data_IF_587128817684
#
_entry.id   IF_587128817684
#
_cell.length_a   1.000
_cell.length_b   1.000
_cell.length_c   1.000
_cell.angle_alpha   90.00
_cell.angle_beta   90.00
_cell.angle_gamma   90.00
#
_symmetry.space_group_name_H-M   'P 1'
#
loop_
_entity.id
_entity.type
_entity.pdbx_description
1 polymer ?
#
# COMPACT_ATOMS: atom_id res chain seq x y z
N UNK A 1 -1.69 2.73 -9.47
CA UNK A 1 -1.07 1.16 -10.88
C UNK A 1 -1.87 1.89 -12.27
N UNK A 2 -1.36 1.85 -13.16
CA UNK A 2 -1.43 2.25 -14.63
C UNK A 2 -1.90 1.07 -15.57
N UNK A 3 -3.11 0.63 -16.39
CA UNK A 3 -3.62 -0.44 -17.10
C UNK A 3 -3.66 0.35 -18.40
N UNK A 4 -3.07 -0.01 -19.51
CA UNK A 4 -2.80 0.56 -21.17
C UNK A 4 -3.58 -1.10 -21.48
N UNK A 5 -4.43 -0.18 -22.63
CA UNK A 5 -5.55 -1.26 -23.31
C UNK A 5 -5.58 -0.41 -24.66
N UNK A 6 -6.00 -0.92 -25.63
CA UNK A 6 -6.49 -0.67 -27.22
C UNK A 6 -7.76 0.35 -26.65
N UNK A 7 -8.33 -0.29 -25.36
CA UNK A 7 -9.59 0.75 -25.38
C UNK A 7 -9.27 2.14 -24.19
N UNK A 8 -8.20 2.44 -23.83
CA UNK A 8 -7.93 3.49 -23.43
C UNK A 8 -6.79 2.94 -22.12
N UNK A 9 -6.80 3.92 -21.40
CA UNK A 9 -6.03 3.80 -20.11
C UNK A 9 -6.94 4.10 -18.94
N UNK A 10 -6.08 2.94 -17.90
CA UNK A 10 -7.22 3.37 -16.47
C UNK A 10 -5.99 3.49 -15.49
N UNK A 11 -6.55 4.42 -14.30
CA UNK A 11 -5.61 4.46 -13.46
C UNK A 11 -6.43 3.74 -11.94
N UNK A 12 -5.61 3.34 -10.89
CA UNK A 12 -6.01 2.58 -10.11
C UNK A 12 -4.79 3.29 -8.87
N UNK A 13 -5.83 3.56 -7.36
CA UNK A 13 -4.82 4.94 -6.90
C UNK A 13 -5.05 3.72 -5.60
N UNK A 14 -4.23 3.42 -4.72
CA UNK A 14 -4.55 2.94 -3.15
C UNK A 14 -3.91 3.91 -2.22
N UNK A 15 -4.66 4.53 -0.76
CA UNK A 15 -4.23 5.73 -0.04
C UNK A 15 -4.29 4.91 1.43
N UNK A 16 -2.85 4.66 2.04
CA UNK A 16 -2.89 4.53 3.59
C UNK A 16 -2.93 5.58 4.07
N UNK A 17 -3.80 6.16 4.87
CA UNK A 17 -3.72 7.48 6.02
C UNK A 17 -2.87 6.98 7.43
N UNK A 18 -2.17 7.63 7.94
CA UNK A 18 -0.91 7.75 9.02
C UNK A 18 -0.54 8.78 9.35
N UNK A 19 0.31 8.48 10.64
CA UNK A 19 0.65 9.41 10.91
C UNK A 19 2.93 9.43 10.73
N UNK A 20 3.67 10.56 11.12
CA UNK A 20 5.12 9.85 11.14
C UNK A 20 5.20 9.89 12.42
N UNK A 21 5.95 8.64 13.23
CA UNK A 21 6.87 9.06 14.46
C UNK A 21 7.72 9.41 14.33
N UNK A 22 8.03 9.75 15.72
CA UNK A 22 9.70 10.71 15.91
C UNK A 22 10.46 9.11 15.71
N UNK A 23 10.85 8.22 16.69
CA UNK A 23 11.62 7.50 16.35
C UNK A 23 11.34 6.00 15.18
N UNK A 24 12.41 6.10 14.39
CA UNK A 24 12.59 4.94 13.61
C UNK A 24 12.64 3.42 14.55
N UNK A 25 11.01 2.44 14.25
CA UNK A 25 11.07 1.36 14.49
C UNK A 25 11.05 0.35 13.29
N UNK A 26 11.55 -0.62 13.28
CA UNK A 26 11.16 -2.02 12.32
C UNK A 26 12.91 -2.27 11.27
N UNK A 27 13.19 -3.18 11.28
CA UNK A 27 14.02 -3.53 10.19
C UNK A 27 14.14 -3.74 9.21
N UNK A 28 13.11 -3.79 8.59
CA UNK A 28 12.27 -4.53 7.34
C UNK A 28 12.38 -3.07 6.20
N UNK A 29 11.19 -2.97 5.19
CA UNK A 29 11.04 -2.32 4.13
C UNK A 29 11.72 -1.54 3.70
N UNK A 30 11.92 -0.01 3.18
CA UNK A 30 12.62 0.67 2.53
C UNK A 30 11.88 2.00 2.59
N UNK A 31 12.76 3.29 2.38
CA UNK A 31 12.48 4.51 2.23
C UNK A 31 11.80 4.99 3.71
N UNK A 32 10.39 5.89 3.71
CA UNK A 32 9.92 6.36 4.89
C UNK A 32 9.28 4.56 6.05
N UNK A 33 9.49 4.01 5.45
CA UNK A 33 8.63 2.67 6.36
C UNK A 33 8.94 2.60 7.72
N UNK A 34 10.27 2.85 8.12
CA UNK A 34 10.65 2.56 9.47
C UNK A 34 9.80 4.27 10.44
N UNK A 35 9.14 5.15 9.92
CA UNK A 35 8.63 6.18 10.72
C UNK A 35 7.01 6.35 10.23
N UNK A 36 7.06 5.62 9.26
CA UNK A 36 5.43 5.38 8.86
C UNK A 36 4.21 4.52 9.82
N UNK A 37 3.57 5.10 10.49
CA UNK A 37 2.78 4.68 11.14
C UNK A 37 1.26 4.38 10.59
N UNK A 38 0.54 3.20 10.23
CA UNK A 38 -0.89 3.32 9.60
C UNK A 38 -1.95 3.45 10.18
N UNK A 39 -2.81 4.18 9.78
CA UNK A 39 -4.28 4.29 11.36
C UNK A 39 -4.84 3.17 11.34
N UNK A 40 -4.73 2.78 12.50
CA UNK A 40 -5.46 1.54 13.44
C UNK A 40 -4.45 0.24 13.76
N UNK A 41 -3.09 0.96 13.09
CA UNK A 41 -1.78 -0.05 13.62
C UNK A 41 -1.41 0.48 14.08
N UNK A 42 -0.49 -0.67 15.57
CA UNK A 42 0.40 -0.17 16.42
C UNK A 42 1.91 -0.57 16.04
N UNK A 43 1.92 -0.25 14.40
CA UNK A 43 3.72 -1.40 14.19
C UNK A 43 3.80 -0.50 13.20
N UNK A 44 5.24 0.28 12.96
CA UNK A 44 5.21 0.98 10.95
C UNK A 44 4.94 -0.17 10.09
N UNK A 45 5.21 0.59 9.57
CA UNK A 45 5.61 -0.28 8.20
C UNK A 45 6.14 -1.19 7.66
N UNK A 46 7.96 -0.90 9.06
CA UNK A 46 8.63 -1.77 8.59
C UNK A 46 8.81 -2.93 10.08
N UNK A 47 7.59 -2.53 10.83
CA UNK A 47 7.72 -3.68 11.46
C UNK A 47 6.58 -4.91 11.12
N UNK A 48 5.76 -4.72 10.04
CA UNK A 48 5.37 -5.63 9.29
C UNK A 48 5.47 -6.39 8.54
N UNK A 49 4.99 -7.34 8.54
CA UNK A 49 5.76 -8.49 7.45
C UNK A 49 5.39 -8.36 5.98
N UNK A 50 5.40 -8.93 4.76
CA UNK A 50 5.31 -9.01 4.08
C UNK A 50 3.47 -9.42 3.82
N UNK A 51 3.16 -9.85 3.82
CA UNK A 51 1.86 -10.41 3.85
C UNK A 51 0.93 -8.87 4.65
N UNK A 52 1.35 -9.01 5.87
CA UNK A 52 0.52 -7.79 6.82
C UNK A 52 0.17 -6.55 5.41
N UNK A 53 1.38 -5.98 5.09
CA UNK A 53 1.86 -5.13 4.43
C UNK A 53 1.13 -5.16 3.03
N UNK A 54 0.69 -6.32 2.93
CA UNK A 54 0.09 -6.51 1.17
C UNK A 54 -1.39 -6.08 1.13
N UNK A 55 -1.73 -6.20 2.58
CA UNK A 55 -3.11 -6.55 2.61
C UNK A 55 -3.08 -4.38 2.54
N UNK A 56 -3.01 -4.22 3.20
CA UNK A 56 -2.64 -2.89 3.95
C UNK A 56 -2.00 -1.53 2.62
N UNK A 57 -1.09 -1.98 2.05
CA UNK A 57 0.34 -1.10 1.57
C UNK A 57 -1.15 -0.49 -0.02
N UNK A 58 -0.40 1.32 -0.18
CA UNK A 58 -1.58 1.79 -1.33
C UNK A 58 -1.30 0.50 -2.83
N UNK A 59 0.15 -0.05 -2.66
CA UNK A 59 0.19 -0.85 -3.86
C UNK A 59 -0.45 -2.07 -4.16
N UNK A 60 -1.14 -2.38 -2.95
CA UNK A 60 -1.75 -3.54 -2.56
C UNK A 60 -3.45 -3.09 -2.81
N UNK A 61 -3.85 -2.13 -2.04
CA UNK A 61 -4.98 -1.88 -2.64
C UNK A 61 -4.77 -1.54 -4.09
N UNK A 62 -4.30 -0.73 -4.92
CA UNK A 62 -4.35 -0.50 -6.26
C UNK A 62 -4.61 -1.57 -7.17
N UNK A 63 -3.56 -2.80 -6.12
CA UNK A 63 -3.69 -3.91 -7.36
C UNK A 63 -4.82 -4.47 -6.83
N UNK A 64 -5.86 -4.54 -5.98
CA UNK A 64 -6.97 -5.35 -5.16
C UNK A 64 -8.14 -4.57 -6.23
N UNK A 65 -7.98 -3.33 -6.59
CA UNK A 65 -9.11 -2.48 -7.48
C UNK A 65 -8.74 -2.57 -8.84
N UNK A 66 -7.51 -3.03 -9.10
CA UNK A 66 -7.20 -3.38 -10.91
C UNK A 66 -7.87 -4.93 -11.04
N UNK A 67 -7.60 -5.84 -10.04
CA UNK A 67 -8.27 -7.15 -9.84
C UNK A 67 -10.11 -6.95 -10.60
N UNK A 68 -10.52 -6.12 -9.27
CA UNK A 68 -11.92 -6.00 -9.41
C UNK A 68 -12.20 -5.74 -10.56
N UNK A 69 -11.73 -4.34 -11.22
CA UNK A 69 -11.65 -3.69 -12.59
C UNK A 69 -11.36 -5.50 -13.32
N UNK A 70 -10.89 -6.22 -13.50
CA UNK A 70 -10.41 -6.99 -14.61
C UNK A 70 -11.20 -8.18 -14.49
N UNK A 71 -11.83 -8.57 -13.34
CA UNK A 71 -13.21 -9.70 -13.12
C UNK A 71 -14.71 -8.94 -13.78
N UNK A 72 -14.86 -7.63 -13.73
CA UNK A 72 -16.47 -7.33 -13.61
C UNK A 72 -16.44 -6.16 -15.51
N UNK A 73 -15.13 -5.76 -15.87
CA UNK A 73 -14.74 -5.62 -17.75
C UNK A 73 -15.00 -7.16 -18.43
#
# INVERSE_FOLDING_TARGET
ITLITKAGTHQFEGVVKGQIVTARKGAGGFGYDPVFLPDGFFKTLAEMTMEEKNQISHRGIAIQKLIAFLRHG
#
